data_IF_425519881984
#
_entry.id   IF_425519881984
#
_cell.length_a   1.000
_cell.length_b   1.000
_cell.length_c   1.000
_cell.angle_alpha   90.00
_cell.angle_beta   90.00
_cell.angle_gamma   90.00
#
_symmetry.space_group_name_H-M   'P 1'
#
loop_
_entity.id
_entity.type
_entity.pdbx_description
1 polymer ?
#
# COMPACT_ATOMS: atom_id res chain seq x y z
N UNK A 1 -20.39 -6.04 -40.95
CA UNK A 1 -18.66 -5.89 -40.42
C UNK A 1 -18.73 -5.54 -39.05
N UNK A 2 -18.21 -6.05 -38.31
CA UNK A 2 -18.34 -6.61 -37.34
C UNK A 2 -18.19 -5.30 -35.88
N UNK A 3 -19.10 -5.33 -35.54
CA UNK A 3 -19.15 -3.95 -34.15
C UNK A 3 -18.73 -4.44 -32.60
N UNK A 4 -17.94 -6.11 -32.66
CA UNK A 4 -17.89 -6.21 -31.32
C UNK A 4 -16.33 -6.39 -31.43
N UNK A 5 -15.41 -5.93 -32.80
CA UNK A 5 -14.05 -5.78 -32.50
C UNK A 5 -13.34 -4.43 -32.03
N UNK A 6 -14.47 -3.76 -31.67
CA UNK A 6 -14.16 -2.22 -31.17
C UNK A 6 -14.57 -1.66 -29.13
N UNK A 7 -15.05 -3.19 -29.05
CA UNK A 7 -15.79 -2.83 -28.01
C UNK A 7 -14.97 -2.94 -26.75
N UNK A 8 -13.82 -3.97 -26.85
CA UNK A 8 -12.90 -3.71 -25.69
C UNK A 8 -11.80 -2.94 -25.40
N UNK A 9 -11.25 -1.43 -26.12
CA UNK A 9 -10.40 -1.02 -25.70
C UNK A 9 -11.10 0.47 -26.00
N UNK A 10 -12.77 0.66 -25.82
CA UNK A 10 -13.40 2.16 -25.69
C UNK A 10 -13.46 2.28 -24.23
N UNK A 11 -13.87 0.80 -23.59
CA UNK A 11 -14.76 0.87 -22.12
C UNK A 11 -13.37 1.23 -21.11
N UNK A 12 -12.06 1.43 -21.57
CA UNK A 12 -11.50 1.57 -20.48
C UNK A 12 -10.78 3.26 -20.35
N UNK A 13 -11.05 3.69 -22.16
CA UNK A 13 -10.72 5.16 -22.72
C UNK A 13 -11.23 6.43 -21.61
N UNK A 14 -12.42 6.73 -21.26
CA UNK A 14 -12.66 7.32 -20.18
C UNK A 14 -11.71 7.71 -19.39
N UNK A 15 -11.54 6.14 -18.25
CA UNK A 15 -10.58 6.14 -17.17
C UNK A 15 -8.83 6.54 -17.82
N UNK A 16 -8.77 6.46 -18.44
CA UNK A 16 -7.53 6.60 -18.95
C UNK A 16 -7.58 8.49 -19.37
N UNK A 17 -8.35 8.95 -19.83
CA UNK A 17 -8.24 10.24 -20.90
C UNK A 17 -8.44 10.99 -18.99
N UNK A 18 -9.38 10.78 -18.04
CA UNK A 18 -9.45 11.29 -16.66
C UNK A 18 -8.02 11.13 -16.29
N UNK A 19 -7.34 9.67 -15.60
CA UNK A 19 -6.23 9.82 -14.98
C UNK A 19 -5.19 10.40 -15.92
N UNK A 20 -5.29 10.56 -17.26
CA UNK A 20 -4.48 12.14 -18.15
C UNK A 20 -4.69 13.26 -17.47
N UNK A 21 -5.93 13.89 -17.56
CA UNK A 21 -6.40 14.83 -16.67
C UNK A 21 -5.77 15.27 -15.29
N UNK A 22 -5.72 13.73 -14.82
CA UNK A 22 -5.31 14.46 -12.88
C UNK A 22 -4.15 14.39 -13.11
N UNK A 23 -3.13 13.80 -14.26
CA UNK A 23 -1.95 14.13 -14.21
C UNK A 23 -1.64 15.91 -14.34
N UNK A 24 -2.13 16.38 -15.64
CA UNK A 24 -2.28 17.71 -15.55
C UNK A 24 -3.22 18.47 -15.09
N UNK A 25 -3.16 18.14 -13.49
CA UNK A 25 -4.07 18.82 -12.60
C UNK A 25 -5.52 19.64 -12.56
N UNK A 26 -6.18 19.08 -14.21
CA UNK A 26 -7.64 19.14 -14.52
C UNK A 26 -7.91 18.36 -13.82
N UNK A 27 -8.51 18.73 -12.64
CA UNK A 27 -9.63 17.90 -11.88
C UNK A 27 -11.00 17.91 -12.35
N UNK A 28 -11.47 19.02 -12.89
CA UNK A 28 -12.85 18.87 -13.56
C UNK A 28 -12.86 18.04 -14.64
N UNK A 29 -11.97 18.11 -15.82
CA UNK A 29 -12.44 17.02 -16.99
C UNK A 29 -11.92 15.65 -16.03
N UNK A 30 -11.19 15.52 -15.37
CA UNK A 30 -11.19 14.18 -14.66
C UNK A 30 -12.43 13.52 -14.30
N UNK A 31 -13.03 14.30 -13.45
CA UNK A 31 -14.22 14.09 -12.73
C UNK A 31 -15.41 13.45 -13.67
N UNK A 32 -15.26 15.15 -15.12
CA UNK A 32 -16.09 14.90 -15.74
C UNK A 32 -15.96 13.14 -17.07
N UNK A 33 -15.15 13.04 -17.21
CA UNK A 33 -14.66 11.69 -18.06
C UNK A 33 -14.86 10.33 -17.18
N UNK A 34 -14.76 10.37 -15.40
CA UNK A 34 -15.08 9.12 -14.51
C UNK A 34 -16.38 9.30 -14.15
N UNK A 35 -17.37 10.22 -14.55
CA UNK A 35 -18.86 9.76 -14.98
C UNK A 35 -19.11 9.57 -15.93
N UNK A 36 -18.63 9.95 -17.03
CA UNK A 36 -18.84 9.23 -18.33
C UNK A 36 -18.34 7.80 -18.03
N UNK A 37 -17.36 7.44 -17.76
CA UNK A 37 -17.07 5.93 -17.45
C UNK A 37 -18.56 5.37 -17.25
N UNK A 38 -18.76 6.05 -15.50
CA UNK A 38 -19.81 5.32 -14.63
C UNK A 38 -21.10 5.24 -15.44
N UNK A 39 -21.79 6.14 -16.63
CA UNK A 39 -22.72 6.33 -17.40
C UNK A 39 -22.77 5.27 -18.14
N UNK A 40 -21.37 4.80 -18.84
CA UNK A 40 -21.63 3.89 -19.89
C UNK A 40 -21.38 2.31 -18.75
N UNK A 41 -21.04 2.53 -17.70
CA UNK A 41 -20.37 1.40 -17.32
C UNK A 41 -21.05 1.52 -15.60
N UNK A 42 -22.15 1.32 -15.22
CA UNK A 42 -22.13 1.55 -13.79
C UNK A 42 -21.20 0.71 -12.76
N UNK A 43 -20.92 -0.37 -12.92
CA UNK A 43 -19.91 -1.56 -12.35
C UNK A 43 -19.20 -1.48 -12.53
N UNK A 44 -18.43 -0.13 -13.08
CA UNK A 44 -16.95 -0.26 -13.84
C UNK A 44 -16.00 0.01 -12.43
N UNK A 45 -15.70 -0.80 -11.93
CA UNK A 45 -14.74 -0.97 -10.66
C UNK A 45 -13.24 0.06 -10.65
N UNK A 46 -12.93 -0.13 -11.92
CA UNK A 46 -11.89 1.33 -12.01
C UNK A 46 -12.04 2.74 -11.57
N UNK A 47 -13.23 2.57 -12.40
CA UNK A 47 -13.60 4.03 -12.66
C UNK A 47 -14.47 4.78 -10.94
N UNK A 48 -15.03 3.38 -10.49
CA UNK A 48 -15.31 3.98 -9.23
C UNK A 48 -14.04 4.51 -7.90
N UNK A 49 -13.09 3.52 -7.90
CA UNK A 49 -11.55 3.88 -7.34
C UNK A 49 -10.76 5.35 -8.01
N UNK A 50 -10.68 5.27 -9.09
CA UNK A 50 -10.04 6.50 -8.80
C UNK A 50 -10.81 7.39 -9.23
N UNK A 51 -12.26 7.62 -8.97
CA UNK A 51 -13.57 8.89 -8.12
C UNK A 51 -13.21 9.11 -7.53
N UNK A 52 -12.94 8.17 -6.58
CA UNK A 52 -12.73 7.90 -4.92
C UNK A 52 -11.60 8.56 -4.72
N UNK A 53 -10.60 8.70 -5.17
CA UNK A 53 -9.18 8.81 -5.11
C UNK A 53 -9.42 10.73 -5.65
N UNK A 54 -10.02 11.10 -6.36
CA UNK A 54 -10.38 12.35 -6.72
C UNK A 54 -11.14 12.67 -5.38
N UNK A 55 -12.25 12.32 -5.02
CA UNK A 55 -12.98 12.92 -4.17
C UNK A 55 -12.49 13.33 -2.66
N UNK A 56 -11.69 12.31 -2.49
CA UNK A 56 -10.54 12.11 -1.15
C UNK A 56 -9.53 13.38 -1.71
N UNK A 57 -8.79 13.86 -3.02
CA UNK A 57 -7.78 14.96 -2.74
C UNK A 57 -9.00 16.25 -2.93
N UNK A 58 -9.84 16.42 -2.94
CA UNK A 58 -10.66 17.37 -2.92
C UNK A 58 -11.49 17.40 -0.86
N UNK A 59 -10.69 16.59 -0.16
CA UNK A 59 -11.22 16.36 0.63
C UNK A 59 -12.97 16.14 0.75
N UNK A 60 -13.79 15.75 0.17
CA UNK A 60 -15.24 15.00 0.20
C UNK A 60 -14.94 13.44 1.03
N UNK A 61 -14.18 13.50 1.83
CA UNK A 61 -14.13 12.33 2.62
C UNK A 61 -15.03 11.14 2.30
N UNK A 62 -16.58 11.72 2.92
CA UNK A 62 -17.47 10.91 2.84
C UNK A 62 -18.07 10.33 1.65
N UNK A 63 -18.31 11.09 0.27
CA UNK A 63 -18.04 10.45 -0.82
C UNK A 63 -17.17 9.85 -1.72
N UNK A 64 -16.00 9.74 -1.30
CA UNK A 64 -14.68 9.13 -1.24
C UNK A 64 -14.98 7.68 -1.03
N UNK A 65 -15.46 7.57 0.90
CA UNK A 65 -16.01 6.32 1.05
C UNK A 65 -16.99 5.32 0.70
N UNK A 66 -18.31 6.50 0.27
CA UNK A 66 -19.11 5.68 -0.21
C UNK A 66 -18.28 5.26 -2.44
N UNK A 67 -18.12 5.30 -2.86
CA UNK A 67 -17.12 5.06 -3.85
C UNK A 67 -16.54 3.73 -3.84
N UNK A 68 -15.61 3.98 -2.63
CA UNK A 68 -14.54 2.69 -2.70
C UNK A 68 -15.34 1.46 -1.78
N UNK A 69 -16.37 1.98 -1.01
CA UNK A 69 -18.12 0.81 -0.93
C UNK A 69 -18.49 0.48 -1.43
N UNK A 70 -18.84 0.91 -2.50
CA UNK A 70 -19.52 0.47 -4.08
C UNK A 70 -18.67 -0.53 -4.80
N UNK A 71 -17.06 0.03 -4.92
CA UNK A 71 -16.25 -0.77 -6.00
C UNK A 71 -15.73 -2.00 -4.94
N UNK A 72 -15.96 -1.93 -3.73
CA UNK A 72 -15.97 -3.12 -2.65
C UNK A 72 -17.12 -4.50 -3.14
N UNK A 73 -18.55 -3.83 -3.37
CA UNK A 73 -19.50 -4.33 -2.98
C UNK A 73 -19.47 -4.86 -4.56
N UNK A 74 -19.27 -4.37 -5.75
CA UNK A 74 -19.13 -4.71 -6.96
C UNK A 74 -18.31 -6.23 -7.44
N UNK A 75 -16.54 -6.16 -7.00
CA UNK A 75 -16.16 -7.00 -6.52
C UNK A 75 -14.98 -6.77 -5.75
N UNK A 76 -15.41 -7.74 -5.01
CA UNK A 76 -14.88 -7.53 -3.45
C UNK A 76 -13.82 -8.74 -3.45
N UNK A 77 -13.49 -9.49 -4.49
CA UNK A 77 -11.94 -10.38 -4.63
C UNK A 77 -11.00 -9.88 -5.48
N UNK A 78 -11.28 -8.52 -6.37
CA UNK A 78 -10.15 -7.82 -6.37
C UNK A 78 -9.33 -7.09 -5.15
N UNK A 79 -8.05 -7.57 -5.06
CA UNK A 79 -7.41 -7.33 -4.35
C UNK A 79 -6.98 -5.55 -4.19
N UNK A 80 -6.96 -5.24 -5.48
CA UNK A 80 -6.82 -3.72 -5.85
C UNK A 80 -7.88 -2.76 -5.42
N UNK A 81 -9.35 -3.31 -5.07
CA UNK A 81 -9.86 -2.60 -3.94
C UNK A 81 -9.93 -2.46 -3.00
N UNK A 82 -9.59 -3.47 -2.11
CA UNK A 82 -8.96 -3.72 -0.65
C UNK A 82 -7.94 -2.65 -0.33
N UNK A 83 -6.43 -2.55 -1.21
CA UNK A 83 -5.73 -1.59 -1.22
C UNK A 83 -6.23 -0.45 -1.31
N UNK A 84 -6.62 -0.25 -2.40
CA UNK A 84 -7.33 1.26 -2.63
C UNK A 84 -7.99 1.89 -1.02
N UNK A 85 -8.79 1.24 -0.81
CA UNK A 85 -9.80 1.61 0.31
C UNK A 85 -9.09 1.50 1.31
N UNK A 86 -8.20 0.59 1.91
CA UNK A 86 -7.11 0.46 3.04
C UNK A 86 -6.33 2.03 2.81
N UNK A 87 -5.72 2.19 1.44
CA UNK A 87 -5.18 3.91 1.65
C UNK A 87 -5.65 5.12 2.04
N UNK A 88 -7.15 4.93 1.33
CA UNK A 88 -8.23 5.73 2.12
C UNK A 88 -8.59 5.93 3.59
N UNK A 89 -8.37 5.11 4.34
CA UNK A 89 -8.59 4.70 5.75
C UNK A 89 -7.26 5.16 6.54
N UNK A 90 -6.39 4.59 5.94
CA UNK A 90 -4.91 5.43 6.56
C UNK A 90 -4.76 6.64 6.60
N UNK A 91 -5.30 7.65 5.57
CA UNK A 91 -5.32 8.60 5.29
C UNK A 91 -6.55 9.31 5.91
N UNK A 92 -7.45 8.64 5.77
CA UNK A 92 -8.81 9.55 7.38
C UNK A 92 -8.78 9.46 8.33
N UNK A 93 -7.53 8.56 8.91
CA UNK A 93 -6.91 8.44 10.46
C UNK A 93 -7.60 7.25 10.81
N UNK A 94 -7.76 5.79 10.20
CA UNK A 94 -8.61 4.88 11.07
C UNK A 94 -8.06 4.00 10.30
N UNK A 95 -6.52 3.39 11.18
CA UNK A 95 -5.63 2.51 10.73
C UNK A 95 -6.25 1.29 11.30
N UNK A 96 -7.03 0.70 12.33
CA UNK A 96 -7.32 -0.60 12.58
C UNK A 96 -8.03 -1.01 11.37
N UNK A 97 -9.05 -0.36 10.48
CA UNK A 97 -9.82 -0.49 9.41
C UNK A 97 -8.87 -0.46 8.42
N UNK A 98 -8.01 -0.07 8.19
CA UNK A 98 -6.52 -0.04 7.05
C UNK A 98 -6.21 -1.19 7.34
N UNK A 99 -5.91 -1.32 8.71
CA UNK A 99 -4.63 -2.95 8.66
C UNK A 99 -5.48 -4.29 8.43
N UNK A 100 -7.00 -4.07 8.31
CA UNK A 100 -7.98 -4.78 8.32
C UNK A 100 -7.93 -5.10 6.57
N UNK A 101 -8.41 -3.89 5.66
CA UNK A 101 -8.07 -4.11 4.76
C UNK A 101 -7.11 -4.81 4.03
N UNK A 102 -5.64 -4.60 4.62
CA UNK A 102 -4.97 -4.71 3.93
C UNK A 102 -4.49 -6.70 4.00
N UNK A 103 -5.21 -7.08 5.09
CA UNK A 103 -5.11 -8.17 5.12
C UNK A 103 -6.39 -9.34 4.57
N UNK A 104 -7.27 -8.42 3.78
CA UNK A 104 -7.69 -9.06 3.08
C UNK A 104 -7.58 -8.95 1.82
N UNK A 105 -6.70 -8.09 1.44
CA UNK A 105 -5.92 -7.81 -0.15
C UNK A 105 -5.05 -9.03 -0.01
N UNK A 106 -3.92 -9.05 1.08
CA UNK A 106 -3.16 -9.71 1.04
C UNK A 106 -3.20 -11.54 0.92
N UNK A 107 -4.23 -11.99 1.51
CA UNK A 107 -5.58 -13.32 1.33
C UNK A 107 -5.67 -13.48 -0.35
N UNK A 108 -6.35 -12.21 -0.78
CA UNK A 108 -5.91 -12.44 -2.12
C UNK A 108 -4.74 -12.14 -2.89
N UNK A 109 -4.21 -11.60 -2.93
CA UNK A 109 -2.60 -12.04 -3.16
C UNK A 109 -1.00 -11.80 -2.26
N UNK A 110 -1.39 -12.95 -2.29
CA UNK A 110 -0.47 -13.70 -1.45
C UNK A 110 0.85 -13.23 -1.49
N UNK A 111 1.45 -12.96 -3.02
CA UNK A 111 2.42 -12.62 -3.25
C UNK A 111 2.65 -11.59 -4.24
N UNK A 112 2.20 -10.81 -4.39
CA UNK A 112 2.06 -8.92 -4.66
C UNK A 112 2.43 -8.34 -3.62
N UNK A 113 3.94 -7.56 -4.19
CA UNK A 113 5.16 -7.66 -3.43
C UNK A 113 4.66 -5.98 -2.50
N UNK A 114 3.58 -4.63 -3.16
CA UNK A 114 3.23 -4.00 -2.51
C UNK A 114 1.91 -4.21 -1.92
N UNK A 115 1.42 -5.28 -1.77
CA UNK A 115 0.03 -5.89 -0.84
C UNK A 115 0.24 -6.28 0.34
N UNK A 116 1.81 -7.01 0.18
CA UNK A 116 2.25 -7.91 1.69
C UNK A 116 3.25 -6.30 2.09
N UNK A 117 3.65 -5.77 1.64
CA UNK A 117 4.76 -4.67 2.02
C UNK A 117 3.87 -3.45 3.01
N UNK A 118 2.85 -3.37 2.35
CA UNK A 118 1.67 -2.48 3.37
C UNK A 118 0.72 -2.72 3.91
N UNK A 119 0.73 -4.55 4.14
CA UNK A 119 0.01 -5.29 4.91
C UNK A 119 1.28 -4.81 6.20
N UNK A 120 2.34 -5.30 6.21
CA UNK A 120 3.31 -5.38 6.84
C UNK A 120 3.35 -3.60 7.56
N UNK A 121 3.71 -2.50 7.14
CA UNK A 121 3.39 -1.11 7.04
C UNK A 121 2.05 -0.36 8.05
N UNK A 122 0.79 -1.28 7.96
CA UNK A 122 -0.51 -1.22 8.14
C UNK A 122 -0.76 -1.90 9.82
N UNK A 123 -0.29 -3.18 9.72
CA UNK A 123 -0.07 -3.93 10.81
C UNK A 123 0.81 -3.06 12.24
N UNK A 124 2.17 -2.85 11.79
CA UNK A 124 2.74 -2.12 12.40
C UNK A 124 2.05 -0.64 13.21
N UNK A 125 1.30 -0.18 12.23
CA UNK A 125 0.74 1.21 12.96
C UNK A 125 -0.34 0.82 14.08
N UNK A 126 -1.02 -0.05 13.72
CA UNK A 126 -1.84 -0.89 15.08
C UNK A 126 -1.34 -1.96 16.14
N UNK A 127 0.32 -1.40 16.25
CA UNK A 127 1.14 -2.54 17.32
C UNK A 127 0.87 -3.76 17.03
N UNK A 128 0.59 -4.22 15.81
CA UNK A 128 0.53 -5.91 15.40
C UNK A 128 1.54 -6.19 15.46
N UNK A 129 2.55 -6.07 16.01
CA UNK A 129 3.94 -6.26 16.27
C UNK A 129 5.01 -8.01 15.13
N UNK A 130 4.54 -8.46 16.11
CA UNK A 130 4.58 -9.92 15.53
C UNK A 130 4.05 -10.73 14.08
N UNK A 131 2.86 -9.94 13.39
CA UNK A 131 2.30 -10.48 12.35
C UNK A 131 2.95 -9.20 11.15
N UNK A 132 3.62 -8.18 11.71
CA UNK A 132 4.31 -7.09 10.68
C UNK A 132 5.35 -7.02 10.44
N UNK A 133 6.37 -8.05 11.45
CA UNK A 133 7.25 -9.33 11.17
C UNK A 133 7.24 -10.11 10.44
N UNK A 134 6.22 -10.73 10.45
CA UNK A 134 6.04 -11.92 9.50
C UNK A 134 5.91 -11.14 8.01
N UNK A 135 4.89 -10.46 7.56
CA UNK A 135 4.95 -9.71 6.36
C UNK A 135 5.80 -8.94 5.95
N UNK A 136 6.74 -8.49 6.91
CA UNK A 136 8.18 -7.75 6.52
C UNK A 136 9.11 -8.51 6.05
N UNK A 137 9.37 -9.87 6.95
CA UNK A 137 10.19 -11.43 6.08
C UNK A 137 9.84 -11.48 5.05
N UNK A 138 8.28 -11.89 4.72
CA UNK A 138 7.65 -12.30 3.04
C UNK A 138 7.99 -11.33 2.60
N UNK A 139 8.18 -9.65 2.92
CA UNK A 139 8.48 -8.48 1.23
C UNK A 139 9.67 -8.60 1.24
N UNK A 140 10.57 -9.04 1.91
CA UNK A 140 12.45 -9.57 1.89
C UNK A 140 12.21 -10.79 0.89
N UNK A 141 11.53 -11.74 1.11
CA UNK A 141 11.57 -12.65 0.29
C UNK A 141 11.22 -13.03 -1.14
N UNK A 142 10.18 -11.84 -1.44
CA UNK A 142 9.52 -11.30 -2.46
C UNK A 142 10.60 -10.31 -3.20
N UNK A 143 11.15 -9.34 -2.58
CA UNK A 143 11.61 -8.89 -3.46
C UNK A 143 13.56 -8.63 -2.44
N UNK A 144 14.07 -9.49 -2.17
CA UNK A 144 15.61 -9.32 -2.16
C UNK A 144 16.64 -8.45 -1.93
N UNK A 145 16.39 -7.59 -3.31
CA UNK A 145 17.21 -6.60 -3.59
C UNK A 145 16.93 -5.48 -3.16
N UNK A 146 15.81 -5.10 -2.94
CA UNK A 146 15.18 -3.62 -2.65
C UNK A 146 15.65 -3.40 -0.54
N UNK A 147 16.23 -2.35 -0.37
CA UNK A 147 17.31 -1.97 0.62
C UNK A 147 16.22 -1.61 1.55
N UNK A 148 14.83 -1.12 0.97
CA UNK A 148 14.00 -0.75 2.23
C UNK A 148 13.03 -1.94 2.82
N UNK A 149 13.09 -3.16 2.25
CA UNK A 149 11.98 -4.07 2.57
C UNK A 149 13.01 -4.64 4.41
N UNK A 150 14.32 -4.76 3.73
CA UNK A 150 15.92 -5.00 4.94
C UNK A 150 15.36 -4.36 5.85
N UNK A 151 15.29 -2.87 5.42
CA UNK A 151 15.68 -1.48 6.48
C UNK A 151 14.01 -1.64 7.74
N UNK A 152 13.05 -1.86 6.87
CA UNK A 152 11.97 -2.32 7.90
C UNK A 152 11.82 -3.64 8.69
N UNK A 153 12.31 -4.62 8.04
CA UNK A 153 12.47 -5.77 8.93
C UNK A 153 13.36 -5.65 9.94
N UNK A 154 14.31 -4.69 10.07
CA UNK A 154 15.47 -4.74 10.87
C UNK A 154 15.14 -3.58 11.73
N UNK A 155 14.20 -3.11 11.36
CA UNK A 155 13.21 -1.96 12.22
C UNK A 155 12.45 -2.74 13.29
N UNK A 156 11.51 -3.26 12.80
CA UNK A 156 10.63 -4.45 13.36
C UNK A 156 11.29 -5.48 14.46
N UNK A 157 12.25 -5.84 13.74
CA UNK A 157 13.31 -6.79 14.70
C UNK A 157 14.02 -6.56 15.25
N UNK A 158 14.09 -5.05 15.93
CA UNK A 158 14.92 -4.37 17.13
C UNK A 158 13.76 -3.80 17.70
N UNK A 159 12.26 -3.27 17.50
CA UNK A 159 11.17 -3.31 18.44
C UNK A 159 11.13 -4.65 18.97
N UNK A 160 10.79 -5.82 18.46
CA UNK A 160 10.53 -7.03 19.01
C UNK A 160 11.23 -7.90 19.81
N UNK A 161 12.74 -6.96 19.80
CA UNK A 161 13.62 -7.55 20.74
C UNK A 161 14.60 -8.42 20.50
N UNK A 162 14.70 -8.67 19.20
CA UNK A 162 15.44 -9.66 18.47
C UNK A 162 16.75 -9.15 17.38
N UNK A 163 17.47 -8.28 18.38
CA UNK A 163 18.63 -7.23 18.49
C UNK A 163 19.62 -8.48 17.00
N UNK A 164 19.97 -9.12 17.13
CA UNK A 164 21.00 -10.34 16.07
C UNK A 164 20.81 -10.07 15.10
N UNK A 165 19.69 -10.66 14.77
CA UNK A 165 18.55 -10.68 13.18
C UNK A 165 18.47 -9.11 12.95
N UNK A 166 17.60 -8.05 13.82
CA UNK A 166 17.71 -6.97 13.44
C UNK A 166 19.02 -6.53 12.69
N UNK A 167 20.39 -6.55 13.65
CA UNK A 167 21.52 -5.89 12.73
C UNK A 167 21.88 -6.55 11.56
N UNK A 168 21.70 -7.72 11.21
CA UNK A 168 21.65 -8.98 10.02
C UNK A 168 21.38 -7.90 8.91
N UNK A 169 19.83 -7.41 9.32
CA UNK A 169 18.82 -6.96 8.45
C UNK A 169 19.09 -5.26 8.04
N UNK A 170 19.57 -5.19 8.96
CA UNK A 170 19.96 -3.44 8.82
C UNK A 170 21.36 -3.52 7.96
N UNK A 171 22.30 -4.50 8.05
CA UNK A 171 23.55 -4.70 7.81
C UNK A 171 23.11 -5.26 6.25
N UNK A 172 22.44 -6.08 5.36
CA UNK A 172 21.85 -6.27 4.40
C UNK A 172 21.41 -5.06 3.74
N UNK A 173 20.42 -4.26 4.40
CA UNK A 173 20.06 -2.89 3.70
C UNK A 173 20.92 -2.07 3.34
N UNK A 174 22.37 -1.65 4.35
CA UNK A 174 23.11 -0.53 4.10
C UNK A 174 24.14 -1.84 3.02
N UNK A 175 24.22 -2.69 2.47
CA UNK A 175 24.80 -3.66 1.63
C UNK A 175 24.40 -2.68 0.36
N UNK A 176 23.15 -2.89 -0.09
CA UNK A 176 22.04 -2.91 -0.87
C UNK A 176 22.03 -1.26 -1.37
N UNK A 177 21.95 -0.47 -0.44
CA UNK A 177 21.96 0.86 -0.56
C UNK A 177 23.04 1.56 0.64
N UNK A 178 24.33 1.36 0.18
CA UNK A 178 25.40 2.19 0.66
C UNK A 178 24.97 3.83 1.12
N UNK A 179 24.85 4.38 2.87
CA UNK A 179 24.64 5.47 2.95
C UNK A 179 23.50 5.96 2.91
N UNK A 180 22.74 4.99 3.11
CA UNK A 180 21.20 5.45 3.67
C UNK A 180 21.16 5.99 5.14
N UNK A 181 20.89 7.34 5.42
CA UNK A 181 21.19 8.00 6.46
C UNK A 181 20.41 7.27 7.76
N UNK A 182 18.78 6.73 7.56
CA UNK A 182 18.00 6.32 8.36
C UNK A 182 18.30 5.13 8.41
N UNK A 183 18.89 4.30 7.76
CA UNK A 183 19.20 2.96 8.45
C UNK A 183 20.75 2.96 9.36
N UNK A 184 21.69 3.79 8.83
CA UNK A 184 22.86 3.82 10.00
C UNK A 184 22.45 4.31 11.07
N UNK A 185 21.29 5.32 11.56
CA UNK A 185 21.40 5.72 12.52
C UNK A 185 20.50 4.84 13.28
N UNK A 186 19.74 3.88 12.27
CA UNK A 186 18.88 2.78 13.34
C UNK A 186 19.78 1.43 14.05
N UNK A 187 20.73 1.67 13.24
CA UNK A 187 21.94 0.37 13.16
C UNK A 187 22.69 1.19 14.31
N UNK A 188 23.32 1.90 14.51
CA UNK A 188 23.96 2.83 15.53
C UNK A 188 23.26 2.53 17.07
N UNK A 189 22.19 3.01 16.79
CA UNK A 189 20.91 2.96 17.87
C UNK A 189 20.62 1.34 18.55
N UNK A 190 20.84 0.72 17.65
CA UNK A 190 20.61 -0.54 18.15
C UNK A 190 22.16 -1.42 18.05
N UNK A 191 23.36 -0.86 18.27
CA UNK A 191 24.13 -1.73 18.56
C UNK A 191 24.71 -0.95 19.81
N UNK A 192 24.20 0.27 20.12
CA UNK A 192 24.50 0.83 21.70
C UNK A 192 23.29 0.39 22.71
N UNK A 193 22.64 0.21 21.73
CA UNK A 193 21.65 -0.97 23.41
C UNK A 193 22.43 -2.05 23.32
N UNK A 194 22.47 -2.98 22.54
CA UNK A 194 23.05 -4.54 22.36
C UNK A 194 24.39 -4.06 23.68
N UNK A 195 25.51 -3.18 23.60
CA UNK A 195 26.67 -2.90 24.00
C UNK A 195 26.24 -2.80 25.64
N UNK A 196 24.99 -1.72 25.78
CA UNK A 196 24.66 -1.30 27.35
C UNK A 196 24.05 -2.87 28.02
N UNK A 197 23.19 -3.32 27.06
CA UNK A 197 22.93 -4.78 27.70
C UNK A 197 23.82 -5.97 28.12
N UNK A 198 24.91 -5.77 27.31
CA UNK A 198 26.17 -6.66 27.43
C UNK A 198 27.03 -5.93 28.51
N UNK A 199 27.39 -4.79 29.02
CA UNK A 199 27.34 -4.57 30.21
C UNK A 199 26.93 -4.08 31.57
N UNK A 200 25.70 -5.03 31.38
CA UNK A 200 24.93 -4.84 32.77
C UNK A 200 24.84 -6.14 33.35
N UNK A 201 25.46 -7.56 32.74
CA UNK A 201 25.55 -8.58 32.93
C UNK A 201 26.43 -9.38 33.28
#
# INVERSE_FOLDING_TARGET
>A
MDTRAKALGILGWPVVCGESYMKLQDEARAEFNYKQALLVKPDHVPAHLTMAKLMQKKGLLHEAEKLYRKAMFIDGKDYSVHQHYAQFLAEAGRPVECASRYLEAVKLAPDEFEVVFNTANALRTVSRNVEAEYYYRRATELQPQVAMTHMNLGAMLHYNGKYEEAELSYMKALNLKPADQVTVNNLNKLRSLIKKKKDEL
#
